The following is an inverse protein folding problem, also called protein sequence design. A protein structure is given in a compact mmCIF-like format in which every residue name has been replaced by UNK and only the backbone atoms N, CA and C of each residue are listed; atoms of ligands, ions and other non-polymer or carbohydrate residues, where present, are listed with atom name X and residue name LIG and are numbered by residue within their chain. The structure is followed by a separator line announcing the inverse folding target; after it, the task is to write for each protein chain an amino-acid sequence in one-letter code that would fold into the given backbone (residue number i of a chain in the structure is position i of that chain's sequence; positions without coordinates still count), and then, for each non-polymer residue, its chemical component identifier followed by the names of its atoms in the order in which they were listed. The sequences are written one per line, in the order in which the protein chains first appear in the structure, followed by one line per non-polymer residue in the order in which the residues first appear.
data_IF_584770716865
#
_entry.id   IF_584770716865
#
_cell.length_a   1.000
_cell.length_b   1.000
_cell.length_c   1.000
_cell.angle_alpha   90.00
_cell.angle_beta   90.00
_cell.angle_gamma   90.00
#
_symmetry.space_group_name_H-M   'P 1'
#
loop_
_entity.id
_entity.type
_entity.pdbx_description
1 polymer ?
#
# COMPACT_ATOMS: atom_id res chain seq x y z
N UNK A 1 0.26 57.34 5.04
CA UNK A 1 1.18 56.62 4.45
C UNK A 1 0.62 55.81 5.95
N UNK A 2 0.21 54.48 5.86
CA UNK A 2 -0.38 53.46 6.99
C UNK A 2 -0.25 52.12 6.01
N UNK A 3 0.76 51.10 5.80
CA UNK A 3 1.14 50.23 5.21
C UNK A 3 0.57 49.22 6.43
N UNK A 4 -0.80 48.55 5.30
CA UNK A 4 -1.44 47.64 5.74
C UNK A 4 -0.42 46.07 6.12
N UNK A 5 0.47 45.95 6.95
CA UNK A 5 0.98 44.81 6.92
C UNK A 5 -0.41 43.53 7.58
N UNK A 6 -0.47 42.41 6.93
CA UNK A 6 -1.32 41.21 7.06
C UNK A 6 -1.43 40.35 5.49
N UNK A 7 -0.51 40.24 4.98
CA UNK A 7 -0.47 38.66 5.23
C UNK A 7 -0.66 37.82 5.79
N UNK A 8 -2.22 37.51 5.63
CA UNK A 8 -2.82 36.72 6.92
C UNK A 8 -2.27 35.12 6.17
N UNK A 9 -1.17 34.71 6.52
CA UNK A 9 -1.04 33.30 6.70
C UNK A 9 -2.36 32.35 6.57
N UNK A 10 -2.81 32.38 5.51
CA UNK A 10 -4.04 31.29 5.28
C UNK A 10 -3.43 30.11 6.04
N UNK A 11 -4.49 30.39 7.47
CA UNK A 11 -4.45 29.20 7.46
C UNK A 11 -4.65 27.70 7.53
N UNK A 12 -3.85 26.83 7.36
CA UNK A 12 -4.12 25.70 6.12
C UNK A 12 -5.70 24.91 7.12
N UNK A 13 -6.82 25.25 6.68
CA UNK A 13 -7.96 24.79 7.44
C UNK A 13 -8.24 23.28 7.05
N UNK A 14 -7.98 22.55 7.87
CA UNK A 14 -7.93 21.08 7.54
C UNK A 14 -6.97 19.88 8.36
N UNK A 15 -7.70 18.81 8.57
CA UNK A 15 -7.20 17.89 9.43
C UNK A 15 -6.09 17.49 8.94
N UNK A 16 -4.88 17.03 9.21
CA UNK A 16 -3.43 16.72 8.56
C UNK A 16 -3.05 15.32 9.08
N UNK A 17 -3.38 14.59 8.10
CA UNK A 17 -3.25 12.97 8.28
C UNK A 17 -1.83 13.03 8.43
N UNK A 18 -0.79 13.58 7.83
CA UNK A 18 0.43 13.15 7.75
C UNK A 18 0.92 14.10 8.37
N UNK A 19 2.15 14.05 9.16
CA UNK A 19 3.57 14.78 9.58
C UNK A 19 5.07 14.56 9.08
N UNK A 20 5.85 14.44 9.65
CA UNK A 20 7.48 14.53 9.03
C UNK A 20 7.70 12.75 8.36
N UNK A 21 7.84 12.86 7.00
CA UNK A 21 8.60 11.43 6.70
C UNK A 21 9.63 11.01 7.51
N UNK A 22 10.06 9.59 8.21
CA UNK A 22 11.07 9.10 8.21
C UNK A 22 12.26 8.74 6.96
N UNK A 23 13.32 8.00 7.16
CA UNK A 23 13.92 7.24 6.04
C UNK A 23 13.18 6.76 6.05
N UNK A 24 13.22 6.74 4.12
CA UNK A 24 12.61 5.01 3.74
C UNK A 24 13.64 3.67 3.96
N UNK A 25 12.83 2.79 4.22
CA UNK A 25 13.88 1.25 4.13
C UNK A 25 14.51 1.24 3.14
N UNK A 26 15.82 0.85 3.24
CA UNK A 26 16.50 -0.10 1.95
C UNK A 26 15.46 -1.28 1.62
N UNK A 27 15.00 -1.17 -0.02
CA UNK A 27 14.22 -1.70 -0.29
C UNK A 27 15.04 -3.59 -0.25
N UNK A 28 14.24 -3.86 0.52
CA UNK A 28 15.03 -5.72 0.24
C UNK A 28 15.25 -6.18 -1.20
N UNK A 29 16.48 -6.27 -0.58
CA UNK A 29 17.37 -6.52 -2.21
C UNK A 29 16.39 -7.87 -2.19
N UNK A 30 15.78 -8.83 -3.23
CA UNK A 30 14.70 -9.67 -2.68
C UNK A 30 16.33 -10.86 -2.71
N UNK A 31 16.44 -11.96 -2.57
CA UNK A 31 16.86 -13.17 -2.58
C UNK A 31 15.93 -14.23 -4.04
N UNK A 32 16.04 -12.73 -5.13
CA UNK A 32 15.57 -13.53 -6.42
C UNK A 32 16.58 -14.38 -6.73
N UNK A 33 18.01 -14.31 -5.85
CA UNK A 33 19.08 -15.87 -6.76
C UNK A 33 18.43 -17.00 -6.35
N UNK A 34 17.41 -16.98 -5.17
CA UNK A 34 16.60 -18.09 -4.54
C UNK A 34 15.10 -18.03 -5.24
N UNK A 35 14.89 -17.72 -5.92
CA UNK A 35 13.54 -17.74 -6.83
C UNK A 35 13.59 -19.23 -7.61
N UNK A 36 13.08 -19.88 -7.68
CA UNK A 36 12.90 -21.47 -8.51
C UNK A 36 12.35 -20.97 -9.95
N UNK A 37 11.75 -20.40 -10.63
CA UNK A 37 11.81 -20.24 -11.98
C UNK A 37 12.67 -19.31 -12.87
N UNK A 38 13.79 -17.97 -12.23
CA UNK A 38 14.59 -17.39 -12.16
C UNK A 38 16.12 -18.17 -12.34
N UNK A 39 16.49 -19.30 -11.12
CA UNK A 39 17.38 -20.17 -11.32
C UNK A 39 16.79 -21.44 -12.57
N UNK A 40 16.26 -21.72 -13.00
CA UNK A 40 15.64 -22.72 -14.02
C UNK A 40 15.96 -21.54 -15.32
N UNK A 41 15.38 -20.33 -15.02
CA UNK A 41 16.11 -19.63 -16.36
C UNK A 41 17.36 -19.38 -16.83
N UNK A 42 17.88 -18.89 -15.66
CA UNK A 42 19.49 -18.77 -15.79
C UNK A 42 19.83 -20.06 -15.95
N UNK A 43 19.81 -21.05 -16.09
CA UNK A 43 20.23 -22.45 -16.41
C UNK A 43 19.62 -22.66 -17.64
N UNK A 44 18.83 -22.00 -18.03
CA UNK A 44 17.71 -23.09 -19.84
C UNK A 44 19.07 -22.30 -20.65
N UNK A 45 18.89 -23.15 -21.63
CA UNK A 45 19.32 -21.92 -23.00
C UNK A 45 18.63 -20.84 -23.24
N UNK A 46 17.26 -20.49 -23.05
CA UNK A 46 16.61 -19.20 -23.40
C UNK A 46 17.81 -18.12 -22.46
N UNK A 47 18.79 -18.35 -21.93
CA UNK A 47 19.30 -17.19 -21.72
C UNK A 47 20.42 -16.84 -22.72
N UNK A 48 21.08 -17.49 -23.08
CA UNK A 48 21.68 -17.73 -24.21
C UNK A 48 21.25 -16.10 -25.35
N UNK A 49 20.06 -16.41 -24.94
CA UNK A 49 19.26 -14.93 -25.66
C UNK A 49 18.95 -13.55 -25.16
N UNK A 50 19.10 -13.92 -23.74
CA UNK A 50 19.25 -13.06 -23.12
C UNK A 50 20.17 -12.44 -22.13
N UNK A 51 21.08 -12.91 -22.08
CA UNK A 51 22.42 -12.79 -21.71
C UNK A 51 22.10 -12.40 -20.07
N UNK A 52 21.66 -12.91 -19.09
CA UNK A 52 20.81 -12.54 -18.07
C UNK A 52 21.63 -12.99 -16.95
N UNK A 53 22.57 -12.36 -16.54
CA UNK A 53 23.62 -12.32 -15.41
C UNK A 53 23.11 -11.49 -13.84
N UNK A 54 23.58 -12.19 -13.00
CA UNK A 54 23.24 -12.33 -11.67
C UNK A 54 22.85 -10.91 -11.31
N UNK A 55 23.77 -9.84 -11.62
CA UNK A 55 23.61 -7.98 -11.92
C UNK A 55 22.72 -7.59 -12.42
N UNK A 56 21.82 -7.97 -13.53
CA UNK A 56 20.73 -7.94 -14.04
C UNK A 56 19.58 -8.43 -13.93
N UNK A 57 19.57 -9.22 -12.83
CA UNK A 57 18.48 -10.15 -12.87
C UNK A 57 17.21 -9.15 -12.47
N UNK A 58 17.67 -8.07 -11.56
CA UNK A 58 16.64 -7.00 -10.93
C UNK A 58 15.97 -6.58 -11.95
N UNK A 59 17.37 -5.47 -12.86
CA UNK A 59 16.52 -4.85 -14.16
C UNK A 59 15.51 -5.44 -14.97
N UNK A 60 15.82 -6.93 -14.92
CA UNK A 60 14.90 -7.59 -15.82
C UNK A 60 13.27 -7.74 -15.60
N UNK A 61 13.32 -8.28 -13.70
CA UNK A 61 11.70 -8.52 -13.42
C UNK A 61 11.34 -6.99 -13.58
N UNK A 62 12.31 -6.14 -12.73
CA UNK A 62 11.53 -4.63 -13.27
C UNK A 62 10.61 -4.19 -14.82
N UNK A 63 11.03 -4.68 -15.55
CA UNK A 63 11.19 -5.13 -16.82
C UNK A 63 10.11 -6.12 -16.95
N UNK A 64 10.06 -7.07 -16.60
CA UNK A 64 8.86 -8.59 -16.45
C UNK A 64 7.50 -7.38 -15.61
N UNK A 65 7.72 -6.66 -14.98
CA UNK A 65 6.39 -6.40 -13.67
C UNK A 65 5.88 -5.34 -14.59
N UNK A 66 6.62 -4.03 -15.04
CA UNK A 66 6.34 -2.91 -16.00
C UNK A 66 5.39 -3.46 -17.08
N UNK A 67 5.94 -4.10 -17.84
CA UNK A 67 5.43 -4.45 -19.13
C UNK A 67 3.92 -5.74 -18.55
N UNK A 68 3.79 -6.09 -17.23
CA UNK A 68 2.80 -6.72 -17.23
C UNK A 68 2.98 -8.47 -17.40
N UNK A 69 4.00 -8.63 -17.79
CA UNK A 69 4.56 -10.23 -18.02
C UNK A 69 4.60 -11.17 -16.73
N UNK A 70 5.41 -10.17 -15.47
CA UNK A 70 5.12 -11.30 -14.33
C UNK A 70 3.85 -11.31 -14.16
N UNK A 71 2.68 -10.89 -14.05
CA UNK A 71 1.55 -11.09 -13.76
C UNK A 71 0.82 -12.09 -14.65
N UNK A 72 1.18 -12.49 -15.81
CA UNK A 72 0.41 -13.29 -16.87
C UNK A 72 1.64 -14.16 -16.44
N UNK A 73 2.82 -14.51 -16.18
CA UNK A 73 3.11 -16.12 -15.34
C UNK A 73 3.10 -16.16 -14.32
N UNK A 74 2.46 -15.45 -13.38
CA UNK A 74 1.92 -15.83 -12.07
C UNK A 74 0.02 -16.68 -12.56
N UNK A 75 -0.36 -15.71 -13.11
CA UNK A 75 -1.93 -16.29 -13.88
C UNK A 75 -1.72 -17.62 -14.63
N UNK A 76 -0.64 -17.62 -15.42
CA UNK A 76 -0.46 -19.29 -15.81
C UNK A 76 0.10 -20.00 -15.42
N UNK A 77 0.96 -19.81 -14.29
CA UNK A 77 1.23 -21.24 -13.03
C UNK A 77 0.32 -20.74 -11.58
N UNK A 78 -0.47 -20.32 -12.00
CA UNK A 78 -1.58 -19.90 -10.31
C UNK A 78 -0.72 -20.03 -9.32
N UNK A 79 0.72 -19.31 -9.12
CA UNK A 79 1.34 -19.57 -8.47
C UNK A 79 2.20 -18.03 -7.54
N UNK A 80 2.47 -17.30 -7.19
CA UNK A 80 3.56 -16.53 -6.30
C UNK A 80 4.47 -17.30 -5.31
N UNK A 81 5.65 -17.56 -5.23
CA UNK A 81 6.85 -17.57 -5.04
C UNK A 81 7.22 -15.93 -3.61
N UNK A 82 7.41 -16.26 -2.71
CA UNK A 82 7.37 -15.82 -1.16
C UNK A 82 8.19 -14.56 -1.90
N UNK A 83 9.73 -14.80 -2.66
CA UNK A 83 10.76 -13.87 -2.83
C UNK A 83 9.72 -12.51 -4.36
N UNK A 84 8.65 -13.06 -4.89
CA UNK A 84 8.51 -12.38 -5.86
C UNK A 84 7.35 -11.46 -5.13
N UNK A 85 6.46 -12.32 -3.96
CA UNK A 85 5.40 -11.74 -3.16
C UNK A 85 5.94 -10.57 -2.13
N UNK A 86 7.04 -10.78 -1.68
CA UNK A 86 7.84 -9.64 -1.14
C UNK A 86 8.33 -8.69 -2.00
N UNK A 87 9.20 -8.96 -2.48
CA UNK A 87 9.49 -8.24 -3.45
C UNK A 87 8.43 -6.98 -4.40
N UNK A 88 7.75 -7.25 -4.46
CA UNK A 88 6.66 -6.48 -5.23
C UNK A 88 5.80 -5.71 -4.13
N UNK A 89 5.29 -6.27 -3.15
CA UNK A 89 4.80 -6.01 -2.13
C UNK A 89 5.97 -4.30 -1.99
N UNK A 90 7.07 -4.69 -1.56
CA UNK A 90 8.08 -3.75 -1.05
C UNK A 90 8.19 -2.86 -1.95
N UNK A 91 8.50 -2.98 -3.42
CA UNK A 91 8.28 -2.20 -4.45
C UNK A 91 7.07 -0.89 -4.57
N UNK A 92 5.72 -1.80 -4.12
CA UNK A 92 4.67 -0.89 -3.88
C UNK A 92 4.61 0.15 -3.20
N UNK A 93 5.04 -0.19 -1.82
CA UNK A 93 5.47 0.50 -0.49
C UNK A 93 6.60 1.67 -1.25
N UNK A 94 7.67 1.26 -1.34
CA UNK A 94 9.11 1.83 -1.22
C UNK A 94 9.96 2.16 -2.03
N UNK A 95 9.34 1.82 -3.41
CA UNK A 95 9.87 2.31 -4.78
C UNK A 95 10.00 3.99 -4.81
N UNK A 96 11.50 4.54 -5.12
CA UNK A 96 11.54 5.70 -5.27
C UNK A 96 10.33 6.40 -7.53
N UNK A 97 10.66 5.17 -7.97
CA UNK A 97 10.30 5.01 -9.58
C UNK A 97 8.55 4.87 -9.35
N UNK A 98 7.82 5.93 -9.84
CA UNK A 98 6.32 5.64 -10.00
C UNK A 98 5.80 4.98 -10.80
N UNK A 99 6.59 4.20 -11.83
CA UNK A 99 6.09 3.16 -12.79
C UNK A 99 5.89 1.74 -12.17
N UNK A 100 6.80 1.09 -11.19
CA UNK A 100 7.26 0.09 -10.40
C UNK A 100 5.85 0.13 -9.46
N UNK A 101 5.80 1.47 -8.91
CA UNK A 101 4.98 1.70 -7.17
C UNK A 101 3.58 1.30 -7.92
N UNK A 102 3.05 1.85 -9.32
CA UNK A 102 2.11 1.24 -9.95
C UNK A 102 2.00 0.09 -10.82
N UNK A 103 2.85 -0.69 -11.11
CA UNK A 103 3.05 -1.43 -11.76
C UNK A 103 2.78 -3.16 -10.67
N UNK A 104 3.62 -2.48 -9.54
CA UNK A 104 3.48 -3.48 -8.09
C UNK A 104 2.08 -3.47 -7.70
N UNK A 105 1.51 -2.02 -7.40
CA UNK A 105 -0.26 -2.23 -6.97
C UNK A 105 -0.88 -3.04 -8.06
N UNK A 106 -0.82 -2.86 -9.15
CA UNK A 106 -1.48 -3.37 -10.41
C UNK A 106 -1.15 -4.54 -10.51
N UNK A 107 -0.03 -5.14 -10.37
CA UNK A 107 0.11 -6.70 -10.34
C UNK A 107 -0.94 -7.39 -8.78
N UNK A 108 -0.32 -6.44 -7.55
CA UNK A 108 -1.47 -7.18 -6.22
C UNK A 108 -2.76 -7.32 -6.25
N UNK A 109 -3.79 -6.18 -7.37
CA UNK A 109 -4.65 -5.42 -7.26
C UNK A 109 -5.16 -6.47 -8.31
N UNK A 110 -4.69 -6.77 -9.25
CA UNK A 110 -5.10 -8.06 -10.55
C UNK A 110 -4.78 -9.84 -9.77
N UNK A 111 -4.26 -9.89 -8.89
CA UNK A 111 -4.35 -11.30 -8.43
C UNK A 111 -5.04 -11.20 -7.13
N UNK A 112 -5.25 -10.14 -6.48
CA UNK A 112 -6.56 -10.44 -4.95
C UNK A 112 -8.20 -10.43 -5.64
N UNK A 113 -8.53 -9.09 -6.73
CA UNK A 113 -9.37 -8.94 -6.94
C UNK A 113 -10.01 -10.25 -7.78
N UNK A 114 -11.07 -10.56 -7.54
CA UNK A 114 -11.45 -11.82 -8.69
C UNK A 114 -11.96 -11.09 -10.14
N UNK A 115 -12.00 -11.98 -10.91
CA UNK A 115 -12.39 -11.54 -11.88
C UNK A 115 -13.87 -11.52 -12.27
N UNK A 116 -14.23 -12.68 -11.51
CA UNK A 116 -15.89 -12.85 -11.61
C UNK A 116 -16.14 -12.78 -10.04
N UNK A 117 -17.61 -12.48 -9.74
CA UNK A 117 -18.24 -12.71 -8.18
C UNK A 117 -18.19 -14.54 -7.89
N UNK A 118 -18.25 -15.67 -8.86
CA UNK A 118 -17.79 -16.69 -8.88
C UNK A 118 -16.67 -17.25 -8.47
N UNK A 119 -15.51 -17.21 -9.49
CA UNK A 119 -14.25 -17.32 -8.91
C UNK A 119 -13.56 -17.86 -7.76
N UNK A 120 -12.96 -18.82 -7.41
CA UNK A 120 -12.15 -19.07 -6.00
C UNK A 120 -11.22 -18.17 -6.42
N UNK A 121 -9.38 -17.65 -5.45
CA UNK A 121 -8.90 -17.09 -5.80
C UNK A 121 -7.68 -18.30 -6.63
N UNK A 122 -7.54 -17.90 -8.30
CA UNK A 122 -7.25 -19.07 -8.68
C UNK A 122 -5.57 -19.01 -8.58
N UNK A 123 -4.70 -18.22 -7.03
CA UNK A 123 -3.76 -18.00 -7.29
C UNK A 123 -3.26 -18.68 -5.84
N UNK A 124 -2.23 -19.73 -5.37
CA UNK A 124 -1.57 -20.04 -4.46
C UNK A 124 -0.18 -18.75 -4.37
N UNK A 125 -0.48 -18.20 -3.03
CA UNK A 125 0.49 -17.16 -2.65
C UNK A 125 0.95 -17.29 -1.35
N UNK A 126 2.54 -17.97 -1.95
CA UNK A 126 3.36 -18.52 -0.50
C UNK A 126 3.50 -17.64 0.96
N UNK A 127 3.54 -16.20 0.13
CA UNK A 127 3.43 -15.18 1.42
C UNK A 127 2.32 -14.31 0.94
N UNK A 128 2.30 -13.92 2.19
CA UNK A 128 1.11 -12.44 2.21
C UNK A 128 1.17 -11.51 3.23
N UNK A 129 1.19 -9.84 2.54
CA UNK A 129 1.97 -8.62 3.85
C UNK A 129 0.46 -9.02 4.62
N UNK A 130 1.78 -8.68 6.15
CA UNK A 130 0.89 -8.33 7.14
C UNK A 130 0.34 -6.94 7.28
N UNK A 131 -0.67 -6.76 8.00
CA UNK A 131 -1.34 -5.58 8.53
C UNK A 131 -0.03 -4.32 9.02
N UNK A 132 1.14 -5.21 9.94
CA UNK A 132 1.83 -4.44 10.31
C UNK A 132 3.17 -3.89 9.18
N UNK A 133 3.24 -4.53 8.37
CA UNK A 133 3.89 -3.75 7.03
C UNK A 133 3.03 -2.91 6.87
N UNK A 134 1.85 -2.83 6.38
CA UNK A 134 1.16 -2.19 5.84
C UNK A 134 1.21 -0.57 6.65
N UNK A 135 0.96 -0.58 7.81
CA UNK A 135 1.25 0.51 9.19
C UNK A 135 2.35 0.46 8.92
N UNK A 136 3.56 0.24 9.47
CA UNK A 136 4.50 0.56 9.42
C UNK A 136 5.05 1.53 8.32
N UNK A 137 4.65 0.95 7.25
CA UNK A 137 4.96 2.01 5.86
C UNK A 137 4.32 3.37 5.97
N UNK A 138 3.03 3.50 6.14
CA UNK A 138 1.62 4.53 6.33
C UNK A 138 3.32 5.63 7.61
N UNK A 139 3.42 4.99 8.78
CA UNK A 139 4.29 5.42 9.75
C UNK A 139 5.40 6.37 9.21
N UNK A 140 6.21 5.21 8.65
CA UNK A 140 7.22 5.85 7.66
C UNK A 140 7.12 7.19 6.82
N UNK A 141 6.11 7.33 6.41
CA UNK A 141 5.45 8.08 5.86
C UNK A 141 4.90 9.78 6.43
N UNK A 142 5.27 9.18 7.71
CA UNK A 142 4.46 10.56 8.37
C UNK A 142 3.00 10.48 8.72
N UNK A 143 2.03 9.27 8.68
CA UNK A 143 0.80 9.35 9.14
C UNK A 143 0.58 9.37 10.55
N UNK A 144 -0.31 9.74 10.94
CA UNK A 144 -0.14 10.41 12.78
C UNK A 144 -1.55 9.54 12.95
N UNK A 145 -1.19 8.08 13.46
CA UNK A 145 -2.44 7.37 14.36
C UNK A 145 -3.32 8.05 15.50
N UNK A 146 -2.05 8.29 16.16
CA UNK A 146 -2.77 9.10 17.39
C UNK A 146 -2.59 10.67 17.49
N UNK A 147 -3.59 11.13 18.30
CA UNK A 147 -3.64 12.81 17.92
C UNK A 147 -2.72 13.62 19.52
N UNK A 148 -2.11 12.62 20.22
CA UNK A 148 -0.82 13.09 20.93
C UNK A 148 0.73 13.56 20.39
N UNK A 149 1.08 12.76 19.05
CA UNK A 149 1.74 13.13 18.43
C UNK A 149 1.73 15.10 17.79
N UNK A 150 0.96 15.38 18.05
CA UNK A 150 0.98 16.59 16.86
C UNK A 150 2.04 17.69 18.31
N UNK A 151 1.86 17.15 19.38
CA UNK A 151 1.96 18.52 20.06
C UNK A 151 3.92 18.08 20.59
N UNK A 152 4.57 16.92 19.93
CA UNK A 152 5.94 16.71 19.84
C UNK A 152 7.08 17.02 18.34
N UNK A 153 5.53 17.12 17.32
CA UNK A 153 6.51 18.30 16.23
C UNK A 153 6.46 19.42 16.04
N UNK A 154 7.77 19.51 17.16
CA UNK A 154 8.34 20.96 17.06
C UNK A 154 8.55 21.07 15.18
N UNK A 155 8.70 22.08 14.66
CA UNK A 155 8.50 22.42 13.29
C UNK A 155 9.82 22.63 13.13
N UNK A 156 10.76 21.89 12.76
CA UNK A 156 11.61 21.42 11.84
C UNK A 156 11.85 21.23 10.12
N UNK A 157 11.91 23.01 9.81
CA UNK A 157 11.33 23.28 8.49
C UNK A 157 12.01 22.03 7.12
N UNK A 158 12.87 21.13 7.66
CA UNK A 158 13.41 20.46 6.59
C UNK A 158 13.02 18.77 6.05
N UNK A 159 11.77 18.85 7.00
CA UNK A 159 11.23 17.33 6.21
C UNK A 159 10.38 17.18 5.12
N UNK A 160 9.99 16.38 4.33
CA UNK A 160 9.25 16.45 3.19
C UNK A 160 8.28 16.45 4.07
N UNK A 161 6.91 17.25 3.99
CA UNK A 161 5.60 16.98 4.88
C UNK A 161 4.40 16.71 3.44
N UNK A 162 3.28 16.21 3.33
CA UNK A 162 2.10 15.83 2.88
C UNK A 162 2.21 14.26 2.27
N UNK A 163 1.01 14.30 2.06
CA UNK A 163 0.55 13.07 1.00
C UNK A 163 1.66 12.19 0.64
N UNK A 164 2.00 10.61 0.60
CA UNK A 164 3.43 10.24 0.19
C UNK A 164 3.01 9.91 -1.05
N UNK A 165 3.81 9.40 -2.08
CA UNK A 165 4.28 9.45 -3.43
C UNK A 165 3.08 8.11 -3.90
N UNK A 166 2.98 6.97 -2.21
CA UNK A 166 2.68 5.70 -2.51
C UNK A 166 1.73 5.74 -1.79
N UNK A 167 1.27 6.54 -1.34
CA UNK A 167 -0.58 6.74 -0.85
C UNK A 167 -1.45 5.92 -1.20
N UNK A 168 -1.53 6.03 -2.89
CA UNK A 168 -2.72 6.13 -4.03
C UNK A 168 -2.27 4.57 -3.69
N UNK A 169 -1.12 3.71 -4.05
CA UNK A 169 -1.09 2.88 -4.04
C UNK A 169 -1.04 1.48 -2.86
N UNK A 170 -1.22 2.20 -1.80
CA UNK A 170 -1.39 2.01 -0.64
C UNK A 170 -2.92 1.92 -0.37
N UNK A 171 -3.66 2.68 -0.42
CA UNK A 171 -4.87 2.73 -0.50
C UNK A 171 -5.53 1.62 -1.33
N UNK A 172 -5.30 1.37 -2.97
CA UNK A 172 -5.70 0.36 -3.68
C UNK A 172 -5.27 -1.01 -3.10
N UNK A 173 -4.26 -1.11 -2.53
CA UNK A 173 -3.76 -2.54 -2.01
C UNK A 173 -4.74 -2.81 -0.74
N UNK A 174 -4.71 -1.91 0.30
CA UNK A 174 -5.33 -2.19 1.54
C UNK A 174 -6.96 -2.67 1.16
N UNK A 175 -7.71 -1.79 0.58
CA UNK A 175 -9.07 -2.19 -0.21
C UNK A 175 -9.11 -3.16 -0.89
N UNK A 176 -7.88 -3.69 -2.07
CA UNK A 176 -8.18 -4.81 -3.00
C UNK A 176 -8.26 -6.20 -1.87
N UNK A 177 -7.28 -6.05 -0.50
CA UNK A 177 -7.11 -6.69 0.85
C UNK A 177 -8.54 -6.80 1.22
N UNK A 178 -8.99 -6.11 1.17
CA UNK A 178 -10.88 -5.75 2.64
C UNK A 178 -11.56 -7.12 1.73
N UNK A 179 -11.94 -6.81 0.12
CA UNK A 179 -12.61 -7.06 -0.56
C UNK A 179 -12.34 -8.74 -0.96
N UNK A 180 -11.61 -9.46 -0.47
CA UNK A 180 -11.45 -10.66 -0.67
C UNK A 180 -11.53 -11.82 0.63
N UNK A 181 -12.12 -11.00 1.89
CA UNK A 181 -12.30 -11.52 3.10
C UNK A 181 -12.89 -13.14 2.94
N UNK A 182 -13.84 -13.11 2.12
CA UNK A 182 -14.88 -14.23 2.29
C UNK A 182 -13.99 -15.25 1.41
N UNK A 183 -12.79 -15.10 0.92
CA UNK A 183 -11.75 -16.56 0.24
C UNK A 183 -10.54 -16.24 1.38
N UNK A 184 -10.30 -15.03 1.88
CA UNK A 184 -9.02 -15.28 2.17
C UNK A 184 -9.05 -13.90 3.58
N UNK A 185 -9.14 -14.13 5.08
CA UNK A 185 -9.51 -13.17 6.00
C UNK A 185 -7.84 -12.03 5.99
N UNK A 186 -7.53 -11.52 5.16
CA UNK A 186 -6.39 -10.99 5.34
C UNK A 186 -5.50 -10.42 6.94
N UNK A 187 -7.10 -9.72 7.75
CA UNK A 187 -6.70 -8.96 8.40
C UNK A 187 -7.33 -9.14 9.69
N UNK A 188 -6.99 -9.11 10.59
CA UNK A 188 -7.93 -9.70 11.90
C UNK A 188 -9.57 -8.59 12.19
N UNK A 189 -10.23 -8.56 12.68
CA UNK A 189 -11.18 -7.54 13.10
C UNK A 189 -10.38 -6.18 13.50
N UNK A 190 -9.50 -6.14 14.39
CA UNK A 190 -8.82 -5.06 15.31
C UNK A 190 -8.20 -4.36 14.36
N UNK A 191 -7.29 -5.13 13.27
CA UNK A 191 -6.62 -4.49 12.37
C UNK A 191 -7.61 -4.10 11.30
N UNK A 192 -8.66 -4.22 11.24
CA UNK A 192 -10.10 -3.82 10.15
C UNK A 192 -10.55 -2.17 11.01
N UNK A 193 -10.53 -2.66 11.80
CA UNK A 193 -11.48 -1.53 13.08
C UNK A 193 -10.24 -0.07 12.65
N UNK A 194 -8.83 -0.56 12.89
CA UNK A 194 -7.74 0.66 12.39
C UNK A 194 -7.68 0.98 10.86
N UNK A 195 -7.86 0.24 10.57
CA UNK A 195 -8.09 0.27 8.33
C UNK A 195 -9.30 1.51 8.51
N UNK A 196 -10.47 1.11 8.92
CA UNK A 196 -11.75 2.35 8.87
C UNK A 196 -10.92 3.73 9.79
N UNK A 197 -9.99 3.72 11.12
CA UNK A 197 -9.66 5.39 11.08
C UNK A 197 -8.46 5.36 10.48
N UNK A 198 -7.81 4.82 9.30
CA UNK A 198 -7.02 5.25 8.32
C UNK A 198 -8.02 6.01 7.57
N UNK A 199 -8.72 4.95 6.76
CA UNK A 199 -9.67 5.73 5.72
C UNK A 199 -10.52 6.91 6.26
N UNK A 200 -11.06 7.27 7.33
CA UNK A 200 -11.55 8.51 7.88
C UNK A 200 -11.08 10.01 7.90
N UNK A 201 -9.84 9.47 8.11
CA UNK A 201 -8.11 10.52 8.53
C UNK A 201 -7.73 10.97 7.52
N UNK A 202 -7.69 9.87 6.27
CA UNK A 202 -7.42 10.39 4.79
C UNK A 202 -8.59 11.08 4.20
N UNK A 203 -10.00 10.36 4.31
CA UNK A 203 -10.86 11.18 3.67
C UNK A 203 -11.32 12.86 4.75
N UNK A 204 -10.82 13.17 5.58
CA UNK A 204 -10.49 14.65 6.10
C UNK A 204 -9.30 15.65 5.99
N UNK A 205 -8.37 14.73 5.06
CA UNK A 205 -6.91 15.41 4.50
C UNK A 205 -7.21 16.41 3.67
N UNK A 206 -7.60 17.60 3.57
CA UNK A 206 -7.65 18.37 2.12
C UNK A 206 -6.78 18.31 1.30
N UNK A 207 -5.16 17.86 1.51
CA UNK A 207 -3.87 17.41 0.66
C UNK A 207 -4.58 16.09 -0.37
N UNK A 208 -5.63 15.74 0.20
CA UNK A 208 -5.69 14.05 -0.57
C UNK A 208 -7.15 14.43 -1.44
N UNK A 209 -7.82 15.37 -1.72
CA UNK A 209 -8.96 16.01 -2.30
C UNK A 209 -9.06 14.96 -3.53
N UNK A 210 -7.81 15.42 -4.57
CA UNK A 210 -7.61 14.48 -5.85
C UNK A 210 -7.83 13.09 -5.39
N UNK A 211 -8.03 12.28 -4.21
CA UNK A 211 -8.47 10.82 -3.94
C UNK A 211 -9.85 10.56 -3.81
N UNK A 212 -10.82 11.40 -3.74
CA UNK A 212 -11.98 11.15 -3.24
C UNK A 212 -12.63 10.08 -3.37
N UNK A 213 -12.94 10.08 -4.76
CA UNK A 213 -13.19 8.74 -5.71
C UNK A 213 -12.64 7.45 -4.96
N UNK A 214 -11.38 7.34 -5.27
CA UNK A 214 -10.33 6.38 -4.40
C UNK A 214 -10.82 6.21 -3.04
N UNK A 215 -10.63 7.00 -2.26
CA UNK A 215 -11.14 7.41 -0.56
C UNK A 215 -12.21 6.62 -0.14
N UNK A 216 -13.57 6.57 -1.16
CA UNK A 216 -14.93 6.22 -0.84
C UNK A 216 -14.55 4.86 -1.25
N UNK A 217 -14.12 5.00 -2.33
CA UNK A 217 -14.02 3.19 -2.84
C UNK A 217 -13.33 2.39 -1.61
N UNK A 218 -12.32 2.85 -0.88
CA UNK A 218 -11.53 2.21 -0.34
C UNK A 218 -12.29 2.01 1.46
N UNK A 219 -13.24 3.15 2.15
CA UNK A 219 -14.20 3.58 3.13
C UNK A 219 -14.88 2.42 2.86
N UNK A 220 -15.74 2.31 1.32
CA UNK A 220 -16.66 1.31 1.43
C UNK A 220 -15.91 -0.17 1.47
N UNK A 221 -15.06 -0.76 1.01
CA UNK A 221 -14.17 -1.82 0.98
C UNK A 221 -13.87 -2.14 2.42
N UNK A 222 -13.59 -0.90 3.32
CA UNK A 222 -13.34 -1.43 4.75
C UNK A 222 -14.39 -1.71 5.19
N UNK A 223 -15.54 -1.06 5.29
CA UNK A 223 -16.85 -0.79 5.51
C UNK A 223 -17.20 -2.75 5.68
N UNK A 224 -17.25 -3.02 4.51
CA UNK A 224 -17.69 -4.52 3.52
C UNK A 224 -16.67 -5.51 3.76
N UNK A 225 -15.71 -5.13 5.02
CA UNK A 225 -14.55 -6.15 5.58
C UNK A 225 -15.55 -7.03 6.90
N UNK A 226 -16.37 -6.12 6.85
CA UNK A 226 -17.16 -6.58 8.63
C UNK A 226 -18.27 -6.96 8.39
N UNK A 227 -19.07 -8.39 9.10
CA UNK A 227 -20.16 -8.72 9.13
C UNK A 227 -21.39 -8.11 9.68
N UNK A 228 -22.59 -7.41 9.41
CA UNK A 228 -23.19 -6.56 10.02
C UNK A 228 -23.19 -6.64 11.51
N UNK A 229 -22.87 -7.96 11.92
CA UNK A 229 -23.04 -8.04 13.57
C UNK A 229 -21.25 -7.36 14.07
N UNK A 230 -20.45 -8.08 13.16
CA UNK A 230 -19.12 -7.25 13.58
C UNK A 230 -19.21 -6.08 13.61
N UNK A 231 -19.86 -5.54 12.56
CA UNK A 231 -19.82 -3.93 12.30
C UNK A 231 -20.52 -3.19 13.37
N UNK A 232 -21.58 -3.80 14.07
CA UNK A 232 -21.97 -3.33 15.09
C UNK A 232 -21.58 -3.25 16.40
N UNK A 233 -20.40 -4.04 16.35
CA UNK A 233 -19.67 -3.48 17.67
C UNK A 233 -18.30 -2.70 17.54
N UNK A 234 -17.71 -2.89 16.13
CA UNK A 234 -16.44 -2.32 15.69
C UNK A 234 -16.76 -0.57 15.55
N UNK A 235 -18.03 -0.60 14.84
CA UNK A 235 -18.58 0.97 14.70
C UNK A 235 -18.59 2.10 15.84
N UNK A 236 -18.86 1.54 17.51
CA UNK A 236 -19.06 2.11 18.58
C UNK A 236 -17.67 2.34 18.48
N UNK A 237 -16.74 1.10 18.71
CA UNK A 237 -15.19 1.43 19.21
C UNK A 237 -14.53 2.27 18.45
N UNK A 238 -15.13 2.40 17.09
CA UNK A 238 -14.01 3.23 15.93
C UNK A 238 -14.54 4.80 16.12
N UNK A 239 -15.59 4.65 16.93
CA UNK A 239 -16.47 6.22 16.99
C UNK A 239 -15.89 6.93 18.03
N UNK A 240 -15.85 6.00 19.07
CA UNK A 240 -14.76 6.44 20.39
C UNK A 240 -13.47 7.00 19.98
N UNK A 241 -13.03 6.32 19.49
CA UNK A 241 -11.38 5.84 18.89
C UNK A 241 -11.12 7.34 17.98
N UNK A 242 -12.33 7.69 17.56
CA UNK A 242 -11.58 9.07 16.16
C UNK A 242 -12.45 9.84 17.26
N UNK A 243 -13.55 9.93 17.99
CA UNK A 243 -14.29 11.27 18.48
C UNK A 243 -13.04 11.76 20.18
N UNK A 244 -12.42 10.77 20.60
CA UNK A 244 -10.79 11.29 21.07
C UNK A 244 -9.43 11.85 20.12
N UNK A 245 -10.10 12.49 19.36
CA UNK A 245 -9.21 12.94 18.27
C UNK A 245 -9.61 14.53 18.01
#
# INVERSE_FOLDING_TARGET
MQEMGGEAEIATRGVHAFGNQKPQPLLPLPELGSCSPLQSFMSSKLNSLVELTTEKVETFLEGLLVNGWLSKLVNTRSYIEKSIAKWTFYLMLYSSKEELRASACDFWCNILLPRSKTEELPIRIEWFPSYCELRSALETYGFLFNCLSQTESIITDSGVRGPPKNIRAWIKFAAASCRVRSKRPVFSASEAEELVQVAVLLSSDHQLEGLLVLLDEFVQSVINYFTDEEWNISCEKIAKSISCR
#
